data_IF_195692941274
#
_entry.id   IF_195692941274
#
_cell.length_a   1.000
_cell.length_b   1.000
_cell.length_c   1.000
_cell.angle_alpha   90.00
_cell.angle_beta   90.00
_cell.angle_gamma   90.00
#
_symmetry.space_group_name_H-M   'P 1'
#
loop_
_entity.id
_entity.type
_entity.pdbx_description
1 polymer ?
#
# COMPACT_ATOMS: atom_id res chain seq x y z
N UNK A 1 -12.77 5.16 -13.35
CA UNK A 1 -13.08 4.37 -11.97
C UNK A 1 -13.99 5.41 -11.32
N UNK A 2 -15.14 5.06 -10.56
CA UNK A 2 -16.27 5.82 -10.22
C UNK A 2 -15.57 5.17 -8.64
N UNK A 3 -15.25 6.03 -7.16
CA UNK A 3 -14.73 6.11 -6.06
C UNK A 3 -16.02 5.18 -5.58
N UNK A 4 -17.23 5.91 -5.13
CA UNK A 4 -17.83 5.23 -4.34
C UNK A 4 -18.21 3.43 -5.04
N UNK A 5 -18.03 3.38 -5.83
CA UNK A 5 -17.94 1.63 -5.81
C UNK A 5 -17.28 0.46 -5.37
N UNK A 6 -15.72 1.48 -4.90
CA UNK A 6 -14.84 0.71 -4.14
C UNK A 6 -15.02 0.60 -3.04
N UNK A 7 -14.71 -0.88 -2.17
CA UNK A 7 -14.81 -1.49 -0.99
C UNK A 7 -14.03 -0.15 0.19
N UNK A 8 -14.74 -0.01 1.13
CA UNK A 8 -14.05 1.09 1.88
C UNK A 8 -12.85 0.57 2.34
N UNK A 9 -11.81 -0.37 2.55
CA UNK A 9 -10.27 0.09 2.92
C UNK A 9 -9.64 0.70 1.41
N UNK A 10 -10.51 0.13 0.11
CA UNK A 10 -9.81 0.79 -1.21
C UNK A 10 -9.99 2.41 -1.46
N UNK A 11 -11.44 2.76 -0.56
CA UNK A 11 -11.63 3.97 -0.65
C UNK A 11 -10.90 4.57 0.15
N UNK A 12 -10.19 4.09 1.44
CA UNK A 12 -9.22 4.85 1.92
C UNK A 12 -7.60 4.51 1.47
N UNK A 13 -7.49 3.74 0.89
CA UNK A 13 -6.32 3.41 0.01
C UNK A 13 -6.17 4.68 -0.92
N UNK A 14 -7.59 4.84 -1.84
CA UNK A 14 -6.99 6.04 -2.80
C UNK A 14 -7.14 7.37 -1.78
N UNK A 15 -7.89 7.57 -1.37
CA UNK A 15 -8.03 8.65 -0.54
C UNK A 15 -6.04 9.44 0.01
N UNK A 16 -5.63 8.16 0.66
CA UNK A 16 -3.68 8.15 1.02
C UNK A 16 -3.51 8.51 -0.07
N UNK A 17 -3.83 7.60 -1.07
CA UNK A 17 -3.02 7.42 -2.41
C UNK A 17 -2.83 9.21 -2.54
N UNK A 18 -4.26 9.99 -2.56
CA UNK A 18 -3.96 11.65 -3.37
C UNK A 18 -2.68 12.32 -2.62
N UNK A 19 -2.79 12.34 -1.10
CA UNK A 19 -1.89 12.75 -0.44
C UNK A 19 -0.64 12.68 -0.84
N UNK A 20 -0.05 11.61 -1.09
CA UNK A 20 1.07 11.33 -1.39
C UNK A 20 1.85 10.53 -2.98
N UNK A 21 0.89 11.01 -3.89
CA UNK A 21 0.74 10.86 -5.61
C UNK A 21 2.55 11.17 -5.94
N UNK A 22 3.73 11.03 -5.18
CA UNK A 22 4.94 10.72 -5.45
C UNK A 22 5.61 10.15 -5.23
N UNK A 23 4.91 9.03 -4.02
CA UNK A 23 5.46 8.15 -2.90
C UNK A 23 4.90 7.28 -3.57
N UNK A 24 4.98 5.56 -3.45
CA UNK A 24 4.79 4.31 -3.18
C UNK A 24 4.05 4.12 -1.95
N UNK A 25 2.93 3.95 -2.31
CA UNK A 25 2.23 3.79 -0.77
C UNK A 25 2.16 2.43 -0.28
N UNK A 26 2.31 2.03 0.87
CA UNK A 26 2.85 1.12 1.36
C UNK A 26 1.85 0.78 2.33
N UNK A 27 0.84 -0.11 2.13
CA UNK A 27 -0.73 0.08 3.03
C UNK A 27 -0.53 -1.16 3.73
N UNK A 28 -0.75 -1.20 4.90
CA UNK A 28 -0.61 -2.64 5.91
C UNK A 28 -2.37 -3.06 5.94
N UNK A 29 -2.15 -3.89 5.87
CA UNK A 29 -3.12 -5.10 5.98
C UNK A 29 -2.81 -6.03 6.88
N UNK A 30 -3.17 -6.62 7.69
CA UNK A 30 -2.64 -7.48 8.24
C UNK A 30 -1.37 -7.59 8.85
N UNK A 31 -0.60 -9.10 8.70
CA UNK A 31 0.47 -9.30 8.54
C UNK A 31 1.53 -9.03 7.42
N UNK A 32 0.80 -7.63 6.68
CA UNK A 32 1.32 -7.58 4.98
C UNK A 32 1.13 -5.85 4.91
N UNK A 33 2.27 -5.73 4.24
CA UNK A 33 2.11 -4.03 3.24
C UNK A 33 1.73 -4.43 2.00
N UNK A 34 0.21 -4.23 1.44
CA UNK A 34 0.17 -4.18 0.26
C UNK A 34 0.11 -2.50 -0.55
N UNK A 35 0.26 -3.01 -1.74
CA UNK A 35 -0.14 -1.88 -2.98
C UNK A 35 -0.86 -2.37 -4.06
N UNK A 36 -1.40 -1.40 -4.78
CA UNK A 36 -2.49 -1.42 -5.69
C UNK A 36 -2.32 -0.83 -6.77
N UNK A 37 -2.73 -0.81 -7.69
CA UNK A 37 -2.61 0.05 -9.07
C UNK A 37 -0.92 0.26 -9.52
N UNK A 38 -1.25 1.40 -9.99
CA UNK A 38 0.21 2.01 -10.64
C UNK A 38 1.31 1.15 -9.42
N UNK A 39 1.19 1.43 -8.42
CA UNK A 39 1.95 0.98 -7.65
C UNK A 39 2.97 -0.51 -7.42
N UNK A 40 1.79 -1.27 -7.48
CA UNK A 40 1.87 -2.64 -7.31
C UNK A 40 2.55 -2.91 -9.12
N UNK A 41 2.53 -2.45 -9.77
CA UNK A 41 2.81 -2.65 -11.52
C UNK A 41 4.49 -2.08 -11.01
N UNK A 42 4.64 -1.38 -10.56
CA UNK A 42 5.57 -0.70 -10.49
C UNK A 42 6.68 -1.60 -9.52
N UNK A 43 6.22 -2.01 -8.20
CA UNK A 43 6.63 -2.80 -7.47
C UNK A 43 6.87 -3.96 -7.45
N UNK A 44 6.04 -5.01 -8.36
CA UNK A 44 6.29 -5.99 -8.67
C UNK A 44 7.26 -6.15 -9.44
N UNK A 45 7.63 -5.42 -10.45
CA UNK A 45 8.75 -5.26 -11.25
C UNK A 45 9.95 -4.64 -10.54
N UNK A 46 10.08 -4.08 -9.69
CA UNK A 46 11.03 -3.23 -9.39
C UNK A 46 11.79 -4.67 -8.27
N UNK A 47 10.34 -4.89 -7.52
CA UNK A 47 11.65 -6.03 -6.72
C UNK A 47 11.12 -7.39 -6.79
N UNK A 48 10.87 -7.46 -8.31
CA UNK A 48 11.33 -9.40 -9.10
C UNK A 48 9.60 -9.99 -7.92
N UNK A 49 8.63 -9.19 -7.09
CA UNK A 49 7.75 -10.00 -6.22
C UNK A 49 6.39 -10.28 -7.25
N UNK A 50 5.45 -11.06 -7.13
CA UNK A 50 4.36 -11.81 -7.48
C UNK A 50 3.20 -10.54 -7.79
N UNK A 51 2.66 -9.97 -9.04
CA UNK A 51 1.71 -9.67 -9.22
C UNK A 51 0.30 -10.23 -9.18
N UNK A 52 -0.56 -10.03 -8.59
CA UNK A 52 -1.72 -10.53 -7.94
C UNK A 52 -2.86 -9.73 -8.56
N UNK A 53 -3.86 -9.93 -7.87
CA UNK A 53 -4.99 -9.29 -7.81
C UNK A 53 -6.02 -9.56 -6.51
N UNK A 54 -7.01 -8.30 -6.61
CA UNK A 54 -7.52 -7.79 -4.96
C UNK A 54 -8.73 -7.56 -5.59
N UNK A 55 -9.80 -8.04 -4.72
CA UNK A 55 -11.20 -7.86 -5.30
C UNK A 55 -11.21 -6.37 -4.48
N UNK A 56 -11.61 -5.18 -4.92
CA UNK A 56 -11.99 -4.05 -4.83
C UNK A 56 -13.05 -3.20 -4.83
N UNK A 57 -14.29 -4.29 -4.80
CA UNK A 57 -15.92 -3.53 -5.03
C UNK A 57 -16.13 -3.18 -6.25
N UNK A 58 -14.97 -3.36 -7.35
CA UNK A 58 -15.38 -3.19 -9.10
C UNK A 58 -15.52 -4.57 -9.08
N UNK A 59 -15.82 -4.72 -10.56
CA UNK A 59 -16.36 -5.97 -11.59
C UNK A 59 -14.48 -6.50 -11.98
N UNK A 60 -13.71 -5.88 -11.87
CA UNK A 60 -12.59 -6.16 -12.45
C UNK A 60 -11.47 -5.80 -11.16
N UNK A 61 -10.92 -6.81 -10.52
CA UNK A 61 -9.94 -7.02 -9.85
C UNK A 61 -8.80 -6.42 -9.92
N UNK A 62 -8.51 -4.98 -8.48
CA UNK A 62 -7.36 -4.51 -8.63
C UNK A 62 -5.84 -4.96 -8.92
N UNK A 63 -5.19 -4.57 -9.53
CA UNK A 63 -3.67 -5.22 -9.32
C UNK A 63 -2.70 -5.10 -8.17
N UNK A 64 -2.24 -6.02 -7.19
CA UNK A 64 -2.02 -6.25 -5.97
C UNK A 64 -0.66 -7.20 -5.59
N UNK A 65 0.43 -6.19 -5.70
CA UNK A 65 1.44 -6.84 -4.93
C UNK A 65 1.57 -6.79 -3.33
N UNK A 66 2.17 -7.25 -2.58
CA UNK A 66 2.39 -7.31 -1.23
C UNK A 66 3.84 -8.01 -0.65
N UNK A 67 3.94 -7.51 0.46
CA UNK A 67 5.70 -7.59 1.48
C UNK A 67 5.17 -8.01 2.57
N UNK A 68 5.59 -8.79 3.44
CA UNK A 68 5.49 -9.39 5.03
C UNK A 68 5.72 -8.14 5.36
N UNK A 69 4.81 -7.71 6.61
CA UNK A 69 5.56 -6.92 7.43
C UNK A 69 7.14 -6.82 8.22
N UNK A 70 7.01 -8.29 8.34
CA UNK A 70 8.37 -8.14 9.38
C UNK A 70 9.63 -8.33 8.58
N UNK A 71 9.17 -8.32 7.19
CA UNK A 71 10.72 -7.86 5.75
C UNK A 71 10.62 -7.14 5.37
N UNK A 72 9.78 -5.53 5.56
CA UNK A 72 9.62 -4.63 5.14
C UNK A 72 11.09 -3.72 4.90
N UNK A 73 11.69 -3.95 5.19
CA UNK A 73 12.93 -2.88 5.43
C UNK A 73 14.21 -3.45 4.29
N UNK A 74 13.93 -4.79 4.21
CA UNK A 74 14.88 -4.68 3.17
C UNK A 74 14.18 -4.58 2.05
N UNK A 75 12.69 -4.36 1.35
CA UNK A 75 11.84 -4.00 0.59
C UNK A 75 12.10 -2.41 -0.17
N UNK A 76 11.86 -1.88 1.24
CA UNK A 76 12.23 -0.21 1.25
C UNK A 76 13.48 -0.22 1.05
N UNK A 77 14.50 -0.54 1.32
CA UNK A 77 16.13 -0.23 0.77
C UNK A 77 16.18 -0.42 -0.28
N UNK A 78 15.77 -1.55 -1.01
CA UNK A 78 16.02 -2.36 -2.49
C UNK A 78 14.98 -0.77 -3.10
N UNK A 79 14.14 -0.38 -3.06
CA UNK A 79 12.87 0.78 -3.67
C UNK A 79 14.06 1.98 -3.70
N UNK A 80 14.44 2.25 -2.18
CA UNK A 80 15.06 3.71 -1.89
C UNK A 80 16.39 3.78 -2.92
N UNK A 81 17.21 3.12 -2.81
CA UNK A 81 18.19 2.77 -3.51
C UNK A 81 18.17 3.11 -5.19
N UNK A 82 16.74 2.54 -5.68
CA UNK A 82 16.06 2.95 -7.17
C UNK A 82 15.89 4.30 -7.46
N UNK A 83 15.99 4.98 -6.27
CA UNK A 83 15.52 6.20 -6.33
C UNK A 83 13.73 7.01 -5.58
N UNK A 84 13.30 5.62 -5.19
CA UNK A 84 11.83 5.59 -5.00
C UNK A 84 11.47 6.36 -4.00
N UNK A 85 10.65 7.04 -3.88
CA UNK A 85 10.11 7.68 -2.21
C UNK A 85 9.01 6.62 -2.04
N UNK A 86 8.79 6.46 -0.73
CA UNK A 86 8.04 5.13 -0.16
C UNK A 86 6.87 5.90 0.83
N UNK A 87 5.71 5.87 1.20
CA UNK A 87 5.22 6.46 2.46
C UNK A 87 4.48 4.76 2.93
N UNK A 88 4.27 4.98 4.25
CA UNK A 88 4.21 3.62 5.07
C UNK A 88 2.61 4.03 5.74
N UNK A 89 1.43 3.36 5.38
CA UNK A 89 0.23 3.75 6.06
C UNK A 89 0.24 2.42 6.91
N UNK A 90 0.71 2.50 8.16
CA UNK A 90 -0.13 1.92 9.40
C UNK A 90 -1.06 1.99 10.15
N UNK A 91 -1.84 0.51 10.58
CA UNK A 91 -2.83 0.45 11.15
C UNK A 91 -2.19 1.39 12.76
N UNK A 92 -3.08 2.43 13.10
CA UNK A 92 -2.93 2.98 14.40
C UNK A 92 -4.01 2.94 15.67
N UNK A 93 -4.76 1.69 15.52
CA UNK A 93 -5.76 1.44 16.64
C UNK A 93 -5.27 -0.59 16.59
N UNK A 94 -6.08 -1.05 17.06
CA UNK A 94 -6.08 -2.59 17.93
C UNK A 94 -7.15 -3.34 16.93
N UNK A 95 -6.81 -3.86 15.52
CA UNK A 95 -8.14 -4.52 15.06
C UNK A 95 -8.80 -4.88 16.07
N UNK A 96 -8.72 -5.82 17.16
CA UNK A 96 -9.73 -6.28 17.41
C UNK A 96 -11.15 -5.35 18.73
N UNK A 97 -10.55 -4.07 18.49
CA UNK A 97 -11.49 -3.39 19.07
C UNK A 97 -11.89 -2.02 17.98
N UNK A 98 -11.24 -2.55 16.57
CA UNK A 98 -12.23 -1.31 15.87
C UNK A 98 -13.69 -2.01 15.21
N UNK A 99 -14.41 -0.80 14.95
CA UNK A 99 -15.43 -0.78 15.08
C UNK A 99 -15.76 -0.18 13.06
N UNK A 100 -15.66 -1.32 12.54
CA UNK A 100 -15.45 -1.29 10.74
C UNK A 100 -13.89 -1.46 10.07
N UNK A 101 -13.80 -0.97 9.12
CA UNK A 101 -12.45 -0.77 9.04
C UNK A 101 -11.14 -0.08 10.14
N UNK A 102 -9.94 -0.76 10.43
CA UNK A 102 -9.09 -0.65 11.52
C UNK A 102 -8.37 0.67 10.68
N UNK A 103 -8.29 1.59 11.63
CA UNK A 103 -7.66 2.94 11.11
C UNK A 103 -6.74 2.82 10.69
N UNK A 104 -6.23 3.39 9.70
CA UNK A 104 -4.90 3.52 9.48
C UNK A 104 -4.37 4.77 9.17
N UNK A 105 -2.96 5.16 8.97
CA UNK A 105 -2.56 6.49 8.86
C UNK A 105 -1.16 6.85 8.70
N UNK A 106 -0.60 7.54 7.58
CA UNK A 106 0.91 7.41 7.28
C UNK A 106 1.82 7.93 8.30
N UNK A 107 2.74 7.07 8.68
CA UNK A 107 3.56 7.73 9.96
C UNK A 107 5.00 7.63 9.41
N UNK A 108 5.13 7.28 8.36
CA UNK A 108 6.80 7.10 7.88
C UNK A 108 6.85 7.52 6.22
N UNK A 109 7.42 8.02 6.10
CA UNK A 109 8.14 8.73 4.69
C UNK A 109 9.18 8.62 5.00
N UNK A 110 9.56 7.24 3.50
CA UNK A 110 11.18 7.32 3.31
C UNK A 110 11.73 7.77 1.60
N UNK A 111 12.82 8.40 2.01
CA UNK A 111 12.95 9.14 0.81
C UNK A 111 15.04 8.48 0.31
N UNK A 112 15.00 8.95 -0.78
CA UNK A 112 16.44 8.50 -1.25
C UNK A 112 17.35 8.96 -0.21
N UNK A 113 18.36 8.83 -0.03
CA UNK A 113 19.35 9.28 1.07
C UNK A 113 20.00 10.45 0.15
N UNK A 114 20.20 11.29 1.16
CA UNK A 114 21.12 12.51 0.65
C UNK A 114 22.71 12.66 1.32
#
# INVERSE_FOLDING_TARGET
MVQSQLSPMMQHYVETKKEYPDCILFYRLGDFYEMFFEDALTVSKELEITLTGKDCGLDERAPMCGVPYHAVESYLYRLVQKGYKVAIAEQVEDPKLAKGLVKREVIRVVTPGT
#
